data_IF_578900244493
#
_entry.id   IF_578900244493
#
_cell.length_a   1.000
_cell.length_b   1.000
_cell.length_c   1.000
_cell.angle_alpha   90.00
_cell.angle_beta   90.00
_cell.angle_gamma   90.00
#
_symmetry.space_group_name_H-M   'P 1'
#
loop_
_entity.id
_entity.type
_entity.pdbx_description
1 polymer ?
#
# COMPACT_ATOMS: atom_id res chain seq x y z
N UNK A 1 8.98 10.90 11.02
CA UNK A 1 7.79 10.29 10.98
C UNK A 1 7.44 8.88 11.37
N UNK A 2 6.67 8.53 12.02
CA UNK A 2 6.19 7.43 13.16
C UNK A 2 6.90 5.77 11.91
N UNK A 3 7.19 4.79 12.54
CA UNK A 3 7.65 3.53 11.36
C UNK A 3 6.09 3.46 10.80
N UNK A 4 6.19 3.35 9.38
CA UNK A 4 4.96 3.20 8.56
C UNK A 4 4.86 2.23 7.80
N UNK A 5 3.82 1.10 8.24
CA UNK A 5 3.68 0.09 7.09
C UNK A 5 2.27 0.37 6.01
N UNK A 6 2.84 0.52 4.60
CA UNK A 6 1.45 0.60 3.97
C UNK A 6 1.38 -0.44 2.90
N UNK A 7 0.01 -0.53 2.95
CA UNK A 7 -0.52 -1.75 1.49
C UNK A 7 -1.11 -0.80 0.31
N UNK A 8 -1.21 -1.41 -0.51
CA UNK A 8 -1.27 -0.71 -1.64
C UNK A 8 -1.78 -1.62 -2.59
N UNK A 9 -2.58 -1.57 -3.58
CA UNK A 9 -3.11 -2.24 -5.00
C UNK A 9 -2.63 -2.03 -5.92
N UNK A 10 -2.46 -3.21 -7.17
CA UNK A 10 -1.30 -2.70 -8.32
C UNK A 10 -2.21 -1.93 -8.74
N UNK A 11 -3.37 -1.93 -8.75
CA UNK A 11 -4.20 -0.60 -9.90
C UNK A 11 -4.44 0.32 -8.91
N UNK A 12 -3.89 0.94 -8.08
CA UNK A 12 -4.05 2.22 -7.78
C UNK A 12 -3.51 3.61 -8.46
N UNK A 13 -4.40 4.23 -8.77
CA UNK A 13 -4.01 5.41 -9.78
C UNK A 13 -2.68 6.13 -9.02
N UNK A 14 -2.77 6.08 -7.73
CA UNK A 14 -1.82 6.62 -7.18
C UNK A 14 -0.45 6.09 -6.72
N UNK A 15 -0.35 4.73 -7.43
CA UNK A 15 0.86 4.12 -6.72
C UNK A 15 2.18 4.46 -7.13
N UNK A 16 2.31 5.14 -7.91
CA UNK A 16 4.09 5.94 -8.36
C UNK A 16 3.97 7.50 -7.71
N UNK A 17 2.66 7.95 -7.18
CA UNK A 17 3.33 9.28 -5.90
C UNK A 17 3.35 8.50 -4.77
N UNK A 18 2.66 7.31 -4.24
CA UNK A 18 2.88 6.81 -3.10
C UNK A 18 4.35 6.18 -2.62
N UNK A 19 4.78 5.56 -4.12
CA UNK A 19 6.17 4.82 -4.27
C UNK A 19 7.17 6.05 -3.65
N UNK A 20 7.03 6.99 -4.56
CA UNK A 20 7.69 8.26 -4.27
C UNK A 20 8.14 8.76 -3.30
N UNK A 21 6.73 8.63 -2.23
CA UNK A 21 6.47 9.37 -0.60
C UNK A 21 7.03 8.45 0.29
N UNK A 22 7.05 7.41 -0.02
CA UNK A 22 8.16 5.95 0.86
C UNK A 22 9.41 6.39 0.25
N UNK A 23 9.69 6.36 -0.57
CA UNK A 23 11.36 6.71 -1.27
C UNK A 23 11.85 7.93 -0.12
N UNK A 24 11.20 9.21 -0.61
CA UNK A 24 11.59 10.11 0.27
C UNK A 24 11.52 10.08 1.89
N UNK A 25 10.33 9.55 1.90
CA UNK A 25 10.48 8.74 3.83
C UNK A 25 11.82 7.89 4.39
N UNK A 26 11.85 6.99 2.90
CA UNK A 26 13.00 6.32 3.95
C UNK A 26 14.36 6.84 3.79
N UNK A 27 14.62 8.02 2.86
CA UNK A 27 15.97 8.96 2.76
C UNK A 27 16.04 9.72 3.81
N UNK A 28 15.31 9.74 4.74
CA UNK A 28 15.53 10.63 5.91
C UNK A 28 15.22 10.25 7.13
N UNK A 29 15.37 8.25 7.02
CA UNK A 29 15.81 7.58 8.54
C UNK A 29 14.51 7.54 8.47
N UNK A 30 13.07 7.65 7.60
CA UNK A 30 11.60 6.76 8.50
C UNK A 30 11.61 5.46 8.20
N UNK A 31 11.36 4.54 8.94
CA UNK A 31 11.38 3.04 8.76
C UNK A 31 9.98 3.34 8.32
N UNK A 32 10.43 2.49 6.84
CA UNK A 32 8.74 2.43 5.95
C UNK A 32 8.92 1.16 5.14
N UNK A 33 7.55 0.57 5.14
CA UNK A 33 7.60 -0.49 3.88
C UNK A 33 6.46 -0.49 3.38
N UNK A 34 6.36 -1.23 1.98
CA UNK A 34 5.19 -1.02 1.34
C UNK A 34 5.43 -1.99 0.83
N UNK A 35 3.99 -2.73 0.56
CA UNK A 35 3.91 -4.15 0.24
C UNK A 35 2.13 -3.47 -1.07
N UNK A 36 3.08 -3.88 -2.33
CA UNK A 36 1.66 -3.84 -3.86
C UNK A 36 1.30 -5.25 -4.02
N UNK A 37 -0.05 -5.32 -3.59
CA UNK A 37 -0.99 -6.47 -3.92
C UNK A 37 -1.76 -6.29 -5.16
N UNK A 38 -1.03 -7.48 -5.73
CA UNK A 38 -1.11 -7.74 -7.20
C UNK A 38 -2.81 -7.83 -7.45
N UNK A 39 -3.44 -6.94 -8.39
CA UNK A 39 -4.83 -7.48 -8.62
C UNK A 39 -5.73 -6.61 -8.26
N UNK A 40 -5.44 -5.79 -7.04
CA UNK A 40 -6.14 -5.25 -6.31
C UNK A 40 -6.10 -3.39 -6.93
N UNK A 41 -7.36 -3.18 -6.77
CA UNK A 41 -7.71 -1.75 -6.97
C UNK A 41 -7.66 -0.91 -5.06
N UNK A 42 -7.85 0.73 -5.55
CA UNK A 42 -8.05 1.63 -4.79
C UNK A 42 -9.08 1.12 -3.86
N UNK A 43 -8.72 1.61 -2.34
CA UNK A 43 -9.98 0.73 -0.96
C UNK A 43 -9.97 -1.35 -1.10
N UNK A 44 -9.47 -1.65 -1.78
CA UNK A 44 -9.55 -3.25 -1.50
C UNK A 44 -9.33 -3.72 0.30
N UNK A 45 -8.81 -3.21 0.61
CA UNK A 45 -8.60 -3.13 2.03
C UNK A 45 -9.85 -3.24 2.97
N UNK A 46 -10.86 -2.06 2.64
CA UNK A 46 -12.03 -1.40 3.44
C UNK A 46 -13.34 -1.99 2.48
N UNK A 47 -12.80 -2.32 0.98
CA UNK A 47 -14.22 -2.30 0.53
C UNK A 47 -13.78 -4.24 0.05
N UNK A 48 -14.14 -5.10 0.95
CA UNK A 48 -13.89 -6.51 1.16
C UNK A 48 -14.84 -7.14 0.06
N UNK A 49 -15.65 -7.09 -0.72
CA UNK A 49 -16.56 -7.76 -1.85
C UNK A 49 -16.01 -7.30 -3.09
N UNK A 50 -14.56 -6.25 -3.37
CA UNK A 50 -13.82 -5.76 -4.19
C UNK A 50 -12.05 -6.39 -4.03
N UNK A 51 -11.78 -7.02 -3.23
CA UNK A 51 -10.58 -7.73 -2.21
C UNK A 51 -10.00 -8.96 -3.08
N UNK A 52 -9.21 -8.77 -3.96
CA UNK A 52 -8.82 -10.24 -4.68
C UNK A 52 -7.58 -10.86 -4.01
N UNK A 53 -7.44 -11.84 -4.17
CA UNK A 53 -6.91 -13.03 -3.81
C UNK A 53 -6.62 -13.03 -1.70
N UNK A 54 -7.19 -12.58 -1.09
CA UNK A 54 -7.13 -12.55 0.23
C UNK A 54 -6.58 -11.02 0.56
N UNK A 55 -6.43 -10.36 -0.18
CA UNK A 55 -5.61 -8.90 0.06
C UNK A 55 -6.44 -8.31 1.36
N UNK A 56 -7.55 -7.97 1.69
CA UNK A 56 -7.72 -7.35 2.69
C UNK A 56 -7.63 -7.67 3.69
N UNK A 57 -7.32 -9.28 3.81
CA UNK A 57 -7.28 -10.28 5.14
C UNK A 57 -5.61 -9.90 5.30
N UNK A 58 -4.61 -9.65 4.16
CA UNK A 58 -3.41 -9.66 4.77
C UNK A 58 -2.75 -8.08 4.56
N UNK A 59 -3.96 -7.12 4.59
CA UNK A 59 -3.92 -5.88 5.26
C UNK A 59 -4.37 -5.79 6.51
N UNK A 60 -4.78 -6.33 7.18
CA UNK A 60 -4.80 -6.59 9.22
C UNK A 60 -3.74 -6.90 9.81
#
# INVERSE_FOLDING_TARGET
>A
LPRTWICVGSYELFLDDITLFIEKARSQDVEAEIVVEENNSHNYAILYPLSRDGGAQKAV
#
